data_IF_467898647662
#
_entry.id   IF_467898647662
#
_cell.length_a   1.000
_cell.length_b   1.000
_cell.length_c   1.000
_cell.angle_alpha   90.00
_cell.angle_beta   90.00
_cell.angle_gamma   90.00
#
_symmetry.space_group_name_H-M   'P 1'
#
loop_
_entity.id
_entity.type
_entity.pdbx_description
1 polymer ?
#
# COMPACT_ATOMS: atom_id res chain seq x y z
N UNK A 1 -6.86 -2.31 0.07
CA UNK A 1 -5.73 -2.15 0.73
C UNK A 1 -6.17 -3.02 2.37
N UNK A 2 -4.82 -3.48 2.57
CA UNK A 2 -4.47 -4.14 4.03
C UNK A 2 -4.61 -3.04 4.98
N UNK A 3 -5.60 -3.30 6.50
CA UNK A 3 -5.02 -2.42 7.67
C UNK A 3 -5.38 -3.78 8.67
N UNK A 4 -4.79 -3.68 10.06
CA UNK A 4 -4.73 -4.78 11.05
C UNK A 4 -5.23 -6.31 10.54
N UNK A 5 -4.67 -6.32 9.11
CA UNK A 5 -4.91 -7.97 8.66
C UNK A 5 -6.54 -8.27 8.63
N UNK A 6 -6.76 -7.06 8.16
CA UNK A 6 -8.27 -7.36 7.10
C UNK A 6 -7.59 -6.34 5.67
N UNK A 7 -8.69 -7.32 4.67
CA UNK A 7 -8.24 -6.52 3.22
C UNK A 7 -9.60 -5.71 3.42
N UNK A 8 -9.72 -4.50 3.03
CA UNK A 8 -10.59 -3.10 2.82
C UNK A 8 -10.89 -2.47 1.94
N UNK A 9 -11.97 -1.97 1.55
CA UNK A 9 -12.31 -1.43 -0.08
C UNK A 9 -11.96 0.06 0.00
N UNK A 10 -11.69 0.41 -0.64
CA UNK A 10 -11.35 2.05 -0.79
C UNK A 10 -12.54 2.40 -1.05
N UNK A 11 -12.92 3.66 -0.32
CA UNK A 11 -14.65 3.91 -0.71
C UNK A 11 -14.84 5.70 -0.64
N UNK A 12 -15.74 6.14 -1.70
CA UNK A 12 -15.51 7.80 -1.99
C UNK A 12 -14.64 7.62 -3.39
N UNK A 13 -14.54 8.88 -3.72
CA UNK A 13 -13.20 9.35 -4.63
C UNK A 13 -11.41 9.43 -4.61
N UNK A 14 -10.71 9.32 -5.20
CA UNK A 14 -9.26 9.16 -4.56
C UNK A 14 -9.20 10.76 -4.74
N UNK A 15 -8.37 11.07 -3.90
CA UNK A 15 -8.04 12.22 -4.43
C UNK A 15 -6.64 12.33 -4.69
N UNK A 16 -5.83 13.59 -4.89
CA UNK A 16 -4.27 14.16 -5.49
C UNK A 16 -3.01 13.20 -4.34
N UNK A 17 -3.78 13.45 -2.96
CA UNK A 17 -2.93 13.19 -1.84
C UNK A 17 -3.61 12.01 -0.81
N UNK A 18 -4.86 11.69 -0.72
CA UNK A 18 -5.50 11.23 0.16
C UNK A 18 -6.70 10.24 -0.38
N UNK A 19 -6.49 9.55 0.52
CA UNK A 19 -8.08 8.15 0.06
C UNK A 19 -8.79 7.68 1.05
N UNK A 20 -9.81 7.70 1.02
CA UNK A 20 -10.43 6.87 2.17
C UNK A 20 -10.96 5.50 2.10
N UNK A 21 -10.89 4.85 3.61
CA UNK A 21 -11.17 3.40 3.31
C UNK A 21 -12.18 2.73 4.32
N UNK A 22 -12.97 2.26 4.24
CA UNK A 22 -13.81 1.61 4.92
C UNK A 22 -13.47 0.76 5.94
N UNK A 23 -13.45 1.50 7.19
CA UNK A 23 -12.52 0.16 8.45
C UNK A 23 -13.34 -0.10 9.62
N UNK A 24 -14.99 0.05 9.18
CA UNK A 24 -16.23 -0.44 9.79
C UNK A 24 -16.11 -1.68 11.13
N UNK A 25 -15.82 -3.08 9.91
CA UNK A 25 -15.32 -4.33 10.12
C UNK A 25 -14.12 -4.65 10.38
N UNK A 26 -12.79 -3.33 11.06
CA UNK A 26 -11.89 -3.38 11.51
C UNK A 26 -11.47 -3.00 12.72
N UNK A 27 -11.57 -4.10 13.54
CA UNK A 27 -11.53 -3.95 15.66
C UNK A 27 -9.98 -2.81 15.80
N UNK A 28 -10.22 -1.95 16.32
CA UNK A 28 -8.92 -1.25 17.03
C UNK A 28 -8.08 -0.50 16.26
N UNK A 29 -8.09 -0.11 15.16
CA UNK A 29 -7.69 0.96 14.28
C UNK A 29 -7.36 2.11 14.64
N UNK A 30 -6.06 2.53 14.76
CA UNK A 30 -5.98 3.87 15.16
C UNK A 30 -5.26 4.92 14.26
N UNK A 31 -4.37 5.77 14.88
CA UNK A 31 -4.20 6.67 13.87
C UNK A 31 -2.65 6.63 13.98
N UNK A 32 -1.86 6.44 13.01
CA UNK A 32 -0.83 6.08 12.69
C UNK A 32 -0.67 4.49 12.20
N UNK A 33 -1.63 3.32 12.47
CA UNK A 33 -0.92 1.82 11.87
C UNK A 33 -1.19 2.08 10.86
N UNK A 34 -0.36 1.00 10.27
CA UNK A 34 0.61 0.56 9.17
C UNK A 34 -0.82 0.03 8.07
N UNK A 35 -0.83 0.64 6.46
CA UNK A 35 -1.74 0.68 6.05
C UNK A 35 -1.31 0.05 4.54
N UNK A 36 -1.23 -1.39 3.90
CA UNK A 36 -0.11 -1.83 2.96
C UNK A 36 -1.65 -1.76 1.65
N UNK A 37 -0.97 -0.97 0.56
CA UNK A 37 -1.45 -0.51 -0.62
C UNK A 37 -0.71 -1.91 -1.62
N UNK A 38 0.51 -1.96 -1.52
CA UNK A 38 1.31 -3.63 -2.20
C UNK A 38 1.70 -4.20 -1.45
N UNK A 39 2.04 -5.49 -0.75
CA UNK A 39 3.09 -6.24 -0.49
C UNK A 39 2.16 -7.29 0.68
N UNK A 40 2.71 -7.61 2.08
CA UNK A 40 2.25 -8.84 2.36
C UNK A 40 1.77 -8.52 4.09
N UNK A 41 1.03 -8.79 4.68
CA UNK A 41 0.95 -8.37 6.13
C UNK A 41 1.52 -9.70 7.04
N UNK A 42 1.20 -9.78 8.43
CA UNK A 42 2.33 -10.66 9.17
C UNK A 42 1.11 -12.22 9.29
N UNK A 43 -0.39 -12.11 8.57
CA UNK A 43 -0.91 -13.08 9.08
C UNK A 43 -1.47 -13.94 7.63
N UNK A 44 -0.92 -12.88 6.67
CA UNK A 44 -0.88 -13.99 5.37
C UNK A 44 -1.35 -13.06 3.84
N UNK A 45 -2.40 -12.06 4.82
CA UNK A 45 -2.90 -11.55 3.51
C UNK A 45 -2.23 -10.76 2.46
N UNK A 46 -2.11 -11.20 1.09
CA UNK A 46 -1.41 -10.25 -0.16
C UNK A 46 -2.14 -9.40 -0.77
N UNK A 47 -1.92 -8.21 -1.38
CA UNK A 47 -2.16 -7.34 -2.56
C UNK A 47 -0.85 -7.14 -3.44
N UNK A 48 -0.71 -7.87 -4.59
CA UNK A 48 0.52 -8.09 -5.53
C UNK A 48 0.31 -6.62 -6.87
N UNK A 49 1.52 -6.77 -7.14
CA UNK A 49 1.07 -5.63 -8.38
C UNK A 49 0.39 -6.00 -9.67
N UNK A 50 0.25 -7.22 -9.35
CA UNK A 50 -0.47 -8.09 -10.53
C UNK A 50 -1.97 -7.80 -10.31
N UNK A 51 -2.72 -8.08 -8.54
CA UNK A 51 -3.80 -7.96 -8.61
C UNK A 51 -4.19 -6.47 -8.85
N UNK A 52 -3.13 -5.35 -8.87
CA UNK A 52 -3.58 -4.43 -9.27
C UNK A 52 -4.06 -4.03 -10.50
N UNK A 53 -2.73 -4.58 -11.43
CA UNK A 53 -2.39 -4.45 -13.09
C UNK A 53 -3.81 -4.60 -13.46
N UNK A 54 -4.70 -5.71 -12.86
CA UNK A 54 -5.91 -6.61 -13.48
C UNK A 54 -7.09 -5.48 -13.14
N UNK A 55 -6.97 -5.17 -11.91
CA UNK A 55 -8.41 -4.27 -11.27
C UNK A 55 -8.94 -3.23 -12.47
N UNK A 56 -7.06 -2.30 -12.97
CA UNK A 56 -6.89 -1.35 -13.99
C UNK A 56 -6.75 -1.80 -14.96
N UNK A 57 -6.76 -2.61 -15.90
CA UNK A 57 -6.63 -3.01 -17.20
C UNK A 57 -5.22 -3.13 -17.72
N UNK A 58 -4.20 -3.06 -16.68
CA UNK A 58 -2.69 -2.60 -17.34
C UNK A 58 -2.19 -4.21 -16.65
N UNK A 59 -0.71 -4.12 -16.80
CA UNK A 59 0.85 -4.98 -16.58
C UNK A 59 1.57 -4.59 -14.91
N UNK A 60 1.76 -5.47 -14.34
CA UNK A 60 2.73 -5.03 -13.19
C UNK A 60 3.71 -4.49 -13.36
N UNK A 61 4.31 -4.21 -14.52
CA UNK A 61 5.41 -3.36 -14.83
C UNK A 61 5.17 -1.98 -15.06
N UNK A 62 3.52 -1.38 -15.28
CA UNK A 62 3.16 -0.33 -15.17
C UNK A 62 2.72 -0.10 -13.59
N UNK A 63 2.05 -0.41 -12.85
CA UNK A 63 2.01 -0.29 -11.85
C UNK A 63 2.88 0.13 -10.95
N UNK A 64 4.16 -0.47 -10.61
CA UNK A 64 5.45 -0.44 -10.28
C UNK A 64 6.24 1.31 -10.85
N UNK A 65 6.13 1.29 -11.87
CA UNK A 65 7.17 2.59 -12.38
C UNK A 65 6.02 3.32 -12.43
N UNK A 66 4.53 3.53 -12.11
CA UNK A 66 3.84 4.76 -11.69
C UNK A 66 4.01 5.16 -10.34
N UNK A 67 4.25 4.35 -9.15
CA UNK A 67 5.00 5.07 -7.96
C UNK A 67 5.54 5.79 -8.22
N UNK A 68 5.29 7.46 -8.04
CA UNK A 68 5.82 8.96 -8.55
C UNK A 68 7.47 8.65 -7.67
N UNK A 69 8.22 9.81 -7.52
CA UNK A 69 9.09 10.29 -7.29
C UNK A 69 8.78 10.85 -5.84
N UNK A 70 7.43 11.53 -5.54
CA UNK A 70 7.15 12.23 -4.30
C UNK A 70 7.26 11.20 -2.87
N UNK A 71 6.97 9.78 -3.35
CA UNK A 71 6.97 8.76 -2.61
C UNK A 71 8.82 7.73 -1.98
N UNK A 72 8.68 8.45 -0.60
CA UNK A 72 10.33 8.02 -0.34
C UNK A 72 10.72 6.49 -0.31
N UNK A 73 12.15 6.25 -1.21
CA UNK A 73 12.17 4.64 -1.16
C UNK A 73 12.97 4.20 0.37
N UNK A 74 12.25 3.38 1.41
CA UNK A 74 13.42 2.90 2.03
C UNK A 74 13.72 1.70 1.00
N UNK A 75 15.21 1.27 1.72
CA UNK A 75 16.38 -0.28 1.35
C UNK A 75 16.51 -0.62 2.93
N UNK A 76 16.15 -1.83 2.51
CA UNK A 76 16.53 -2.75 3.85
C UNK A 76 17.03 -4.07 3.36
N UNK A 77 17.92 -4.27 4.27
CA UNK A 77 18.71 -5.40 4.15
C UNK A 77 19.22 -6.02 5.72
N UNK A 78 18.74 -7.93 5.19
CA UNK A 78 18.66 -8.68 7.11
C UNK A 78 17.72 -7.65 7.69
N UNK A 79 16.62 -7.51 7.66
CA UNK A 79 15.63 -6.87 8.17
C UNK A 79 16.01 -5.10 9.18
N UNK A 80 16.92 -4.78 8.31
CA UNK A 80 17.45 -3.48 9.17
C UNK A 80 17.59 -2.13 7.94
N UNK A 81 17.03 -1.07 7.98
CA UNK A 81 17.22 -0.42 7.05
C UNK A 81 18.53 0.25 7.07
N UNK A 82 18.60 -0.49 5.32
CA UNK A 82 20.52 0.78 5.16
C UNK A 82 20.87 1.79 4.55
N UNK A 83 19.10 1.94 3.67
CA UNK A 83 19.73 3.47 3.33
C UNK A 83 17.75 3.72 2.76
N UNK A 84 17.84 5.34 2.72
CA UNK A 84 16.22 5.98 2.42
C UNK A 84 16.81 6.70 1.35
N UNK A 85 16.07 6.48 0.12
CA UNK A 85 16.35 7.83 -0.90
C UNK A 85 15.03 8.47 -0.64
N UNK A 86 14.71 9.91 -0.41
CA UNK A 86 14.01 10.51 -0.97
C UNK A 86 14.42 11.47 -1.94
N UNK A 87 13.60 11.79 -3.09
CA UNK A 87 13.59 12.62 -4.53
C UNK A 87 13.29 14.47 -4.16
N UNK A 88 12.81 14.62 -3.39
CA UNK A 88 11.91 16.15 -3.06
C UNK A 88 12.21 16.05 -1.87
#
# INVERSE_FOLDING_TARGET
>A
VIVNGKIVPVVGRICMDQCMIDVTDVPGVKIGDEVILIGKDNIGNVITADDIAESIGTVNYEVICDISKRIPRIYTKNGKIFSVRNYV
#
